data_IF_579745696617
#
_entry.id   IF_579745696617
#
_cell.length_a   1.000
_cell.length_b   1.000
_cell.length_c   1.000
_cell.angle_alpha   90.00
_cell.angle_beta   90.00
_cell.angle_gamma   90.00
#
_symmetry.space_group_name_H-M   'P 1'
#
loop_
_entity.id
_entity.type
_entity.pdbx_description
1 polymer ?
#
# COMPACT_ATOMS: atom_id res chain seq x y z
N UNK A 1 -33.05 -12.94 -12.64
CA UNK A 1 -31.55 -13.11 -12.46
C UNK A 1 -31.72 -12.65 -10.96
N UNK A 2 -30.97 -12.91 -10.12
CA UNK A 2 -31.09 -12.31 -8.49
C UNK A 2 -30.68 -10.91 -8.83
N UNK A 3 -31.11 -10.00 -8.27
CA UNK A 3 -30.93 -8.45 -8.17
C UNK A 3 -29.35 -8.63 -7.86
N UNK A 4 -28.28 -7.39 -8.68
CA UNK A 4 -27.31 -7.70 -7.88
C UNK A 4 -26.97 -6.45 -6.70
N UNK A 5 -25.07 -7.55 -6.20
CA UNK A 5 -25.09 -7.15 -5.07
C UNK A 5 -25.25 -5.36 -4.81
N UNK A 6 -25.70 -4.63 -4.12
CA UNK A 6 -25.93 -3.23 -4.40
C UNK A 6 -24.75 -2.61 -2.84
N UNK A 7 -23.46 -1.93 -3.38
CA UNK A 7 -23.01 -1.29 -2.31
C UNK A 7 -23.17 -0.12 -1.97
N UNK A 8 -23.06 0.48 -0.74
CA UNK A 8 -23.62 2.00 -0.33
C UNK A 8 -22.13 2.07 0.48
N UNK A 9 -21.98 3.41 -0.08
CA UNK A 9 -20.42 4.31 0.89
C UNK A 9 -20.86 5.73 1.03
N UNK A 10 -21.47 5.72 2.03
CA UNK A 10 -21.62 7.62 2.22
C UNK A 10 -20.79 7.74 3.62
N UNK A 11 -19.84 7.29 3.54
CA UNK A 11 -18.48 7.49 4.48
C UNK A 11 -18.27 8.80 4.30
N UNK A 12 -17.41 9.48 5.80
CA UNK A 12 -17.10 11.22 5.62
C UNK A 12 -15.65 10.72 6.51
N UNK A 13 -14.84 12.06 5.99
CA UNK A 13 -13.74 12.08 6.21
C UNK A 13 -13.26 13.77 7.27
N UNK A 14 -13.21 13.85 8.01
CA UNK A 14 -13.32 15.60 8.50
C UNK A 14 -11.54 15.38 8.73
N UNK A 15 -10.35 16.43 8.39
CA UNK A 15 -9.19 16.62 8.74
C UNK A 15 -9.02 18.12 8.70
N UNK A 16 -8.07 17.98 10.11
CA UNK A 16 -7.61 19.63 10.49
C UNK A 16 -6.17 19.26 10.70
N UNK A 17 -5.26 20.25 9.84
CA UNK A 17 -3.71 20.03 10.22
C UNK A 17 -3.16 21.38 10.43
N UNK A 18 -1.88 21.54 11.67
CA UNK A 18 -1.22 23.08 11.03
C UNK A 18 0.27 22.92 11.23
N UNK A 19 0.77 23.19 10.80
CA UNK A 19 2.36 23.16 10.97
C UNK A 19 3.04 24.83 11.44
N UNK A 20 4.06 25.17 12.01
CA UNK A 20 4.49 25.95 12.15
C UNK A 20 6.00 26.00 11.78
N UNK A 21 6.69 26.92 10.90
CA UNK A 21 8.41 26.66 11.19
C UNK A 21 8.48 27.83 11.42
N UNK A 22 9.66 27.62 12.42
CA UNK A 22 10.03 28.95 13.10
C UNK A 22 11.68 29.17 12.57
N UNK A 23 11.95 29.61 11.25
CA UNK A 23 12.82 29.76 10.31
C UNK A 23 13.06 31.02 10.56
N UNK A 24 11.95 32.06 10.26
CA UNK A 24 12.33 33.50 10.75
C UNK A 24 12.53 34.29 12.23
N UNK A 25 12.30 33.29 12.88
CA UNK A 25 12.42 33.72 14.32
C UNK A 25 13.97 32.79 15.39
N UNK A 26 14.24 31.78 14.41
CA UNK A 26 15.33 30.98 15.00
C UNK A 26 16.82 30.56 14.36
N UNK A 27 17.35 31.55 14.52
CA UNK A 27 18.70 31.34 13.17
C UNK A 27 19.76 30.23 13.48
N UNK A 28 19.66 29.62 14.40
CA UNK A 28 20.65 28.40 15.34
C UNK A 28 20.34 27.02 14.30
N UNK A 29 18.82 26.93 13.85
CA UNK A 29 18.56 25.63 13.68
C UNK A 29 16.87 25.90 12.56
N UNK A 30 17.11 25.27 11.40
CA UNK A 30 15.35 25.22 11.24
C UNK A 30 14.56 24.32 12.03
N UNK A 31 13.49 24.86 12.93
CA UNK A 31 12.90 24.13 13.41
C UNK A 31 11.45 24.37 13.39
N UNK A 32 10.63 23.03 13.45
CA UNK A 32 9.17 22.98 12.89
C UNK A 32 8.27 22.16 13.98
N UNK A 33 6.84 22.28 14.45
CA UNK A 33 6.05 21.62 14.74
C UNK A 33 4.77 21.44 14.48
N UNK A 34 4.12 20.47 14.48
CA UNK A 34 2.73 20.59 13.56
C UNK A 34 1.78 19.57 14.44
N UNK A 35 0.61 19.38 14.15
CA UNK A 35 -0.14 18.49 14.59
C UNK A 35 -1.66 18.30 13.80
N UNK A 36 -1.95 17.25 13.87
CA UNK A 36 -3.15 16.59 13.23
C UNK A 36 -4.84 16.62 13.91
N UNK A 37 -5.65 16.71 13.44
CA UNK A 37 -6.74 15.76 13.98
C UNK A 37 -7.47 15.28 12.82
N UNK A 38 -8.04 14.12 12.95
CA UNK A 38 -8.67 13.08 12.03
C UNK A 38 -10.26 12.54 12.42
N UNK A 39 -11.31 12.68 11.86
CA UNK A 39 -12.58 12.13 12.28
C UNK A 39 -12.68 11.04 11.08
N UNK A 40 -12.79 10.06 11.12
CA UNK A 40 -13.46 9.12 10.41
C UNK A 40 -15.33 8.86 10.68
N UNK A 41 -16.00 9.09 9.83
CA UNK A 41 -17.66 8.52 9.94
C UNK A 41 -18.28 7.84 9.12
N UNK A 42 -18.24 6.48 9.45
CA UNK A 42 -18.55 4.73 8.48
C UNK A 42 -19.84 4.97 8.26
N UNK A 43 -20.28 4.74 7.03
CA UNK A 43 -21.37 4.68 6.88
C UNK A 43 -21.84 3.85 5.65
N UNK A 44 -22.45 2.50 5.30
CA UNK A 44 -22.50 1.91 4.34
C UNK A 44 -24.00 1.09 4.35
N UNK A 45 -25.30 1.58 5.06
CA UNK A 45 -26.10 1.40 5.51
C UNK A 45 -26.11 -0.67 5.90
N UNK A 46 -25.10 -1.07 6.36
CA UNK A 46 -25.04 -2.66 6.67
C UNK A 46 -24.50 -3.29 5.46
N UNK A 47 -24.08 -2.72 4.48
CA UNK A 47 -23.50 -3.17 3.23
C UNK A 47 -21.81 -3.76 3.34
N UNK A 48 -21.20 -3.09 4.10
CA UNK A 48 -19.73 -3.15 4.32
C UNK A 48 -19.39 -3.20 5.45
N UNK A 49 -19.81 -2.31 6.29
CA UNK A 49 -19.61 -1.62 7.87
C UNK A 49 -20.30 -2.44 9.01
N UNK A 50 -20.06 -2.79 9.70
CA UNK A 50 -20.46 -3.59 10.70
C UNK A 50 -21.18 -1.99 11.87
N UNK A 51 -22.70 -1.92 11.16
CA UNK A 51 -23.11 -0.84 11.76
C UNK A 51 -23.70 -0.71 12.75
N UNK A 52 -24.13 -1.91 12.24
CA UNK A 52 -25.47 -2.66 13.55
C UNK A 52 -25.58 -4.02 13.34
N UNK A 53 -24.92 -4.91 14.22
CA UNK A 53 -24.51 -6.10 14.23
C UNK A 53 -25.32 -6.66 15.03
N UNK A 54 -26.72 -6.35 15.78
CA UNK A 54 -27.63 -6.62 17.02
C UNK A 54 -28.86 -7.19 16.12
N UNK A 55 -29.67 -6.25 15.87
CA UNK A 55 -30.84 -6.56 14.78
C UNK A 55 -31.09 -6.28 13.06
N UNK A 56 -29.68 -5.39 12.61
CA UNK A 56 -29.69 -5.22 11.26
C UNK A 56 -30.92 -3.73 10.90
N UNK A 57 -31.48 -3.21 11.80
CA UNK A 57 -32.43 -2.20 11.32
C UNK A 57 -32.75 -0.69 11.98
N UNK A 58 -31.53 -0.56 12.34
CA UNK A 58 -31.02 0.81 12.96
C UNK A 58 -29.55 1.18 13.33
N UNK A 59 -29.08 1.32 11.32
CA UNK A 59 -27.84 1.21 11.25
C UNK A 59 -27.19 2.91 11.93
N UNK A 60 -26.51 3.25 12.54
CA UNK A 60 -25.77 4.29 13.02
C UNK A 60 -24.07 4.11 12.44
N UNK A 61 -23.55 5.33 12.57
CA UNK A 61 -22.18 5.42 11.92
C UNK A 61 -21.30 5.42 13.00
N UNK A 62 -20.21 4.46 12.37
CA UNK A 62 -18.67 4.04 12.96
C UNK A 62 -18.36 5.71 13.30
N UNK A 63 -17.67 6.21 14.25
CA UNK A 63 -16.73 7.11 14.26
C UNK A 63 -15.74 6.65 14.77
N UNK A 64 -14.47 7.40 14.41
CA UNK A 64 -13.06 7.22 15.04
C UNK A 64 -12.25 8.32 14.97
N UNK A 65 -11.54 8.46 15.54
CA UNK A 65 -10.88 9.94 16.81
C UNK A 65 -9.46 9.35 16.02
N UNK A 66 -8.80 10.46 15.23
CA UNK A 66 -7.34 10.15 15.54
C UNK A 66 -6.77 11.45 15.54
N UNK A 67 -5.91 11.87 16.48
CA UNK A 67 -4.38 12.96 16.33
C UNK A 67 -3.52 12.71 16.57
N UNK A 68 -2.35 13.38 15.84
CA UNK A 68 -0.97 13.37 16.20
C UNK A 68 -0.40 14.92 16.54
N UNK A 69 1.04 14.73 17.20
CA UNK A 69 1.77 15.97 16.78
C UNK A 69 3.00 15.73 16.57
N UNK A 70 3.98 16.60 15.91
CA UNK A 70 5.30 16.02 15.73
C UNK A 70 6.06 17.28 16.16
N UNK A 71 7.31 17.06 16.11
CA UNK A 71 8.65 18.74 16.15
C UNK A 71 9.63 17.55 15.09
N UNK A 72 10.32 18.67 14.68
CA UNK A 72 11.82 18.62 13.86
C UNK A 72 12.51 19.48 14.03
N UNK A 73 13.74 18.75 14.19
CA UNK A 73 14.79 20.02 14.22
C UNK A 73 15.57 19.86 12.61
N UNK A 74 16.17 20.74 11.63
CA UNK A 74 17.01 20.66 11.34
C UNK A 74 18.27 21.61 11.21
N UNK A 75 19.91 21.15 10.52
CA UNK A 75 20.73 21.99 10.87
C UNK A 75 21.61 21.38 9.88
N UNK A 76 21.94 22.81 8.85
CA UNK A 76 23.33 22.55 8.20
C UNK A 76 24.47 22.66 8.77
N UNK A 77 25.55 22.25 8.86
CA UNK A 77 26.92 22.01 9.45
C UNK A 77 27.76 21.97 9.31
N UNK A 78 28.78 23.12 8.87
CA UNK A 78 29.55 23.46 7.87
C UNK A 78 29.51 23.82 6.18
N UNK A 79 28.57 23.77 6.15
CA UNK A 79 27.31 24.53 4.62
C UNK A 79 27.63 23.05 3.72
N UNK A 80 27.61 22.03 4.27
CA UNK A 80 27.90 20.53 3.78
C UNK A 80 26.90 19.62 4.69
N UNK A 81 26.92 19.32 5.54
CA UNK A 81 26.10 18.45 6.51
C UNK A 81 24.75 18.83 7.16
N UNK A 82 23.82 18.16 6.52
CA UNK A 82 22.54 18.72 6.80
C UNK A 82 22.01 17.28 7.87
N UNK A 83 21.70 18.08 8.83
CA UNK A 83 21.41 16.95 9.58
C UNK A 83 19.98 17.11 10.08
N UNK A 84 18.77 15.93 10.63
CA UNK A 84 17.37 16.57 10.68
C UNK A 84 17.01 15.03 11.53
N UNK A 85 16.32 15.42 12.60
CA UNK A 85 16.12 14.88 13.72
C UNK A 85 14.68 15.08 13.94
N UNK A 86 13.35 14.23 13.77
CA UNK A 86 12.26 14.06 14.13
C UNK A 86 11.58 13.32 14.74
N UNK A 87 10.17 13.32 15.95
CA UNK A 87 9.59 13.06 16.94
C UNK A 87 8.10 13.42 16.51
N UNK A 88 7.26 12.41 16.03
CA UNK A 88 5.95 12.34 16.43
C UNK A 88 5.12 11.37 17.01
N UNK A 89 4.33 11.38 17.86
CA UNK A 89 3.48 11.02 18.76
C UNK A 89 1.84 10.86 17.39
N UNK A 90 1.18 9.71 17.30
CA UNK A 90 0.23 9.21 16.99
C UNK A 90 -1.07 8.81 17.87
N UNK A 91 -2.13 8.95 18.03
CA UNK A 91 -3.04 8.40 18.28
C UNK A 91 -4.23 8.06 18.02
N UNK A 92 -4.84 6.89 17.64
CA UNK A 92 -6.16 6.34 16.79
C UNK A 92 -7.08 5.80 17.93
N UNK A 93 -8.15 6.28 18.19
CA UNK A 93 -8.86 5.81 19.41
C UNK A 93 -8.79 4.36 19.71
N UNK A 94 -8.87 3.54 18.93
CA UNK A 94 -9.04 1.80 18.40
C UNK A 94 -7.78 1.54 19.17
N UNK A 95 -6.74 2.16 18.82
CA UNK A 95 -5.29 1.31 19.45
C UNK A 95 -4.28 2.50 20.00
N UNK A 96 -3.12 1.71 20.95
CA UNK A 96 -2.25 2.49 21.56
C UNK A 96 -1.77 3.83 20.82
N UNK A 97 -0.78 4.69 21.70
CA UNK A 97 -0.86 5.63 20.75
C UNK A 97 1.10 5.17 20.45
N UNK A 98 1.20 5.72 19.59
CA UNK A 98 2.64 5.45 18.50
C UNK A 98 3.62 6.51 18.74
N UNK A 99 4.75 6.49 18.74
CA UNK A 99 6.21 7.36 18.85
C UNK A 99 6.75 7.03 17.99
N UNK A 100 7.12 7.56 16.96
CA UNK A 100 7.79 7.55 15.63
C UNK A 100 9.25 8.54 15.55
N UNK A 101 10.28 8.06 15.72
CA UNK A 101 11.51 8.64 15.75
C UNK A 101 12.00 8.80 14.39
N UNK A 102 12.65 9.92 13.51
CA UNK A 102 13.16 9.32 12.35
C UNK A 102 14.72 10.12 12.72
N UNK A 103 15.62 10.32 12.13
CA UNK A 103 16.87 11.28 11.86
C UNK A 103 17.29 10.63 10.50
N UNK A 104 18.17 12.08 9.97
CA UNK A 104 18.51 12.08 8.85
C UNK A 104 19.65 12.54 8.35
N UNK A 105 20.88 12.10 7.87
CA UNK A 105 22.03 13.50 7.29
C UNK A 105 21.90 13.02 5.81
N UNK A 106 22.46 13.89 5.33
CA UNK A 106 22.53 14.35 3.65
C UNK A 106 23.66 15.51 3.99
N UNK A 107 24.85 14.76 2.78
CA UNK A 107 26.54 15.47 3.16
C UNK A 107 26.62 15.69 1.65
N UNK A 108 26.67 16.82 1.24
CA UNK A 108 26.87 17.70 0.08
C UNK A 108 28.32 17.79 -0.40
N UNK A 109 28.66 17.57 -1.40
CA UNK A 109 30.49 17.83 -1.34
C UNK A 109 29.96 18.47 -3.17
N UNK A 110 31.04 19.18 -3.71
CA UNK A 110 31.42 19.45 -4.59
C UNK A 110 30.01 20.26 -5.14
N UNK A 111 29.17 20.72 -4.29
CA UNK A 111 28.11 21.81 -4.87
C UNK A 111 27.11 20.68 -5.68
N UNK A 112 26.92 19.62 -6.67
CA UNK A 112 25.87 18.65 -7.18
C UNK A 112 26.22 17.70 -6.50
N UNK A 113 27.06 17.05 -5.97
CA UNK A 113 26.41 15.68 -5.04
C UNK A 113 26.66 15.39 -4.05
N UNK A 114 25.64 14.53 -3.45
CA UNK A 114 24.59 14.01 -2.29
C UNK A 114 24.88 13.09 -2.02
N UNK A 115 25.39 12.34 -0.60
CA UNK A 115 25.13 11.23 0.42
C UNK A 115 24.12 11.23 0.69
N UNK A 116 23.12 10.61 1.10
CA UNK A 116 21.92 10.68 2.13
C UNK A 116 22.49 8.94 3.03
N UNK A 117 21.81 9.51 4.49
CA UNK A 117 21.30 8.16 5.04
C UNK A 117 20.39 8.51 5.78
N UNK A 118 19.35 7.37 6.37
CA UNK A 118 18.26 7.93 7.11
C UNK A 118 17.92 6.65 7.78
N UNK A 119 17.36 6.73 9.31
CA UNK A 119 17.15 5.53 9.85
C UNK A 119 15.56 6.27 10.48
N UNK A 120 14.54 5.68 9.84
CA UNK A 120 13.34 5.78 10.52
C UNK A 120 12.63 4.58 11.40
N UNK A 121 11.31 5.28 11.92
CA UNK A 121 10.42 4.11 12.27
C UNK A 121 8.78 4.65 11.91
N UNK A 122 8.23 3.51 11.41
CA UNK A 122 6.64 4.17 11.57
C UNK A 122 5.90 3.10 11.50
N UNK A 123 4.31 3.06 11.67
CA UNK A 123 3.25 2.40 12.03
C UNK A 123 2.45 2.45 10.94
N UNK A 124 1.66 1.52 10.55
CA UNK A 124 0.27 1.75 10.22
C UNK A 124 -0.91 1.27 10.88
N UNK A 125 -1.96 2.16 10.99
CA UNK A 125 -3.55 1.36 11.67
C UNK A 125 -3.54 0.58 10.76
N UNK A 126 -4.30 -0.05 11.09
CA UNK A 126 -5.58 -1.35 10.10
C UNK A 126 -6.47 0.09 9.64
N UNK A 127 -6.72 -0.08 8.48
CA UNK A 127 -7.92 0.97 7.99
C UNK A 127 -8.99 0.73 8.37
N UNK A 128 -9.98 1.52 7.82
CA UNK A 128 -11.72 1.06 8.05
C UNK A 128 -11.93 -0.40 8.31
N UNK A 129 -12.01 -1.27 7.06
CA UNK A 129 -12.18 -2.09 6.60
C UNK A 129 -11.39 -3.32 7.38
N UNK A 130 -10.39 -2.94 7.76
CA UNK A 130 -9.60 -4.15 8.38
C UNK A 130 -10.03 -4.11 10.45
N UNK A 131 -11.02 -2.80 10.34
CA UNK A 131 -11.19 -2.94 11.75
C UNK A 131 -12.48 -3.08 12.02
N UNK A 132 -13.30 -2.91 11.33
CA UNK A 132 -15.15 -2.50 10.96
C UNK A 132 -16.11 -3.53 9.79
N UNK A 133 -15.29 -4.33 9.02
CA UNK A 133 -16.06 -4.74 7.98
C UNK A 133 -16.76 -5.85 8.29
N UNK A 134 -17.84 -6.37 7.98
CA UNK A 134 -18.57 -7.35 8.44
C UNK A 134 -19.20 -7.84 6.69
N UNK A 135 -18.64 -8.71 6.00
CA UNK A 135 -19.11 -8.23 4.50
C UNK A 135 -19.15 -10.40 4.07
N UNK A 136 -20.22 -10.90 3.91
CA UNK A 136 -20.68 -12.15 3.42
C UNK A 136 -19.87 -12.20 1.86
N UNK A 137 -18.67 -12.89 1.65
CA UNK A 137 -17.87 -13.00 0.16
C UNK A 137 -17.94 -14.33 -0.14
N UNK A 138 -19.09 -14.82 -0.62
CA UNK A 138 -19.47 -15.73 -0.99
C UNK A 138 -19.52 -17.42 0.08
N UNK A 139 -18.25 -17.70 0.38
CA UNK A 139 -18.11 -19.09 1.32
C UNK A 139 -17.64 -18.65 2.21
N UNK A 140 -16.45 -17.16 2.38
CA UNK A 140 -16.22 -16.41 3.20
C UNK A 140 -16.98 -15.48 3.48
N UNK A 141 -16.35 -15.13 4.97
CA UNK A 141 -17.20 -13.76 5.71
C UNK A 141 -15.93 -13.03 5.70
N UNK A 142 -15.50 -11.66 5.54
CA UNK A 142 -14.13 -11.21 5.02
C UNK A 142 -15.15 -10.10 7.22
N UNK A 143 -14.12 -10.62 7.80
CA UNK A 143 -14.25 -9.64 9.31
C UNK A 143 -13.06 -8.63 9.76
N UNK A 144 -13.58 -7.52 10.34
CA UNK A 144 -12.98 -6.73 10.57
C UNK A 144 -12.37 -6.68 12.18
N UNK A 145 -11.03 -6.87 12.68
CA UNK A 145 -10.82 -7.65 13.51
C UNK A 145 -10.59 -6.67 14.92
N UNK A 146 -10.76 -5.08 14.61
CA UNK A 146 -10.89 -4.43 16.01
C UNK A 146 -11.66 -5.03 16.90
N UNK A 147 -11.21 -4.75 18.37
CA UNK A 147 -12.04 -5.52 19.63
C UNK A 147 -13.57 -4.98 19.48
N UNK A 148 -13.62 -3.85 19.00
CA UNK A 148 -14.99 -3.59 19.25
C UNK A 148 -15.96 -3.71 18.40
N UNK A 149 -15.74 -4.53 17.47
CA UNK A 149 -16.14 -4.71 16.06
C UNK A 149 -15.98 -6.75 16.21
N UNK A 150 -15.11 -6.97 16.80
CA UNK A 150 -15.35 -8.42 16.48
C UNK A 150 -15.11 -9.59 17.96
N UNK A 151 -15.13 -8.94 19.13
CA UNK A 151 -15.27 -9.44 20.23
C UNK A 151 -16.73 -10.21 20.40
N UNK A 152 -17.64 -9.55 19.29
CA UNK A 152 -18.82 -10.20 19.67
C UNK A 152 -19.21 -11.65 18.82
N UNK A 153 -18.19 -11.97 18.14
CA UNK A 153 -18.26 -13.36 17.04
C UNK A 153 -17.48 -14.54 17.49
N UNK A 154 -16.63 -14.31 18.89
CA UNK A 154 -15.84 -14.98 19.40
C UNK A 154 -15.25 -15.59 18.84
N UNK A 155 -14.48 -15.41 17.55
CA UNK A 155 -13.66 -16.25 16.82
C UNK A 155 -12.56 -15.76 17.15
N UNK A 156 -11.85 -14.97 17.74
CA UNK A 156 -10.42 -14.25 18.33
C UNK A 156 -10.48 -15.00 19.88
N UNK A 157 -9.32 -15.15 19.97
CA UNK A 157 -8.87 -15.69 21.27
C UNK A 157 -8.85 -17.40 21.45
N UNK A 158 -8.61 -18.11 20.79
CA UNK A 158 -9.23 -19.46 20.51
C UNK A 158 -10.26 -19.93 20.57
N UNK A 159 -11.28 -18.85 19.41
CA UNK A 159 -12.75 -19.20 19.37
C UNK A 159 -12.56 -19.70 18.07
N UNK A 160 -11.62 -19.97 17.51
CA UNK A 160 -11.47 -20.58 15.91
C UNK A 160 -10.72 -22.05 15.68
N UNK A 161 -10.90 -22.54 14.61
CA UNK A 161 -9.99 -23.63 13.96
C UNK A 161 -9.28 -23.23 13.39
N UNK A 162 -8.10 -23.62 12.84
CA UNK A 162 -7.02 -23.35 11.57
C UNK A 162 -7.96 -23.96 10.92
N UNK A 163 -8.25 -23.31 9.51
CA UNK A 163 -8.63 -23.52 8.24
C UNK A 163 -8.12 -25.06 7.84
N UNK A 164 -7.00 -25.27 7.53
CA UNK A 164 -6.30 -26.55 7.29
C UNK A 164 -6.51 -27.66 7.97
N UNK A 165 -6.82 -27.37 9.72
CA UNK A 165 -6.89 -28.46 10.66
C UNK A 165 -8.24 -29.01 10.52
N UNK A 166 -9.40 -27.89 10.11
CA UNK A 166 -10.54 -28.08 9.62
C UNK A 166 -11.46 -29.12 8.61
N UNK A 167 -10.36 -28.61 7.44
CA UNK A 167 -10.27 -29.45 5.97
C UNK A 167 -9.42 -31.01 6.37
N UNK A 168 -8.56 -31.14 7.21
CA UNK A 168 -8.51 -32.50 7.25
C UNK A 168 -9.11 -32.98 8.61
N UNK A 169 -9.84 -32.85 9.09
CA UNK A 169 -11.12 -32.89 10.15
C UNK A 169 -12.49 -33.29 9.25
N UNK A 170 -12.84 -32.75 8.59
CA UNK A 170 -13.63 -33.41 7.71
C UNK A 170 -13.21 -34.67 6.60
N UNK A 171 -12.16 -34.13 5.58
CA UNK A 171 -11.73 -35.69 5.40
C UNK A 171 -11.56 -36.57 6.59
N UNK A 172 -11.40 -36.36 7.48
CA UNK A 172 -11.54 -38.17 8.08
C UNK A 172 -13.06 -38.64 8.65
N UNK A 173 -14.05 -37.36 7.85
CA UNK A 173 -15.43 -37.70 7.87
C UNK A 173 -16.00 -37.67 9.23
N UNK A 174 -15.48 -36.54 9.81
CA UNK A 174 -15.84 -35.31 10.80
C UNK A 174 -16.61 -33.99 10.75
N UNK A 175 -17.65 -34.03 11.77
CA UNK A 175 -18.50 -33.06 11.16
C UNK A 175 -18.38 -32.32 12.34
N UNK A 176 -19.01 -30.83 12.39
CA UNK A 176 -19.46 -30.52 13.56
C UNK A 176 -21.10 -30.26 13.77
N UNK A 177 -21.29 -30.49 15.16
CA UNK A 177 -23.03 -30.09 15.77
C UNK A 177 -23.30 -28.88 15.75
N UNK A 178 -24.66 -28.69 16.29
CA UNK A 178 -25.28 -27.57 15.90
C UNK A 178 -24.63 -26.47 16.96
N UNK A 179 -24.05 -27.02 18.49
CA UNK A 179 -23.09 -26.41 19.70
C UNK A 179 -21.76 -26.31 18.96
N UNK A 180 -21.04 -26.66 18.30
CA UNK A 180 -19.76 -26.72 17.63
C UNK A 180 -18.56 -28.05 18.01
N UNK A 181 -19.64 -28.76 19.01
CA UNK A 181 -18.81 -30.60 19.36
C UNK A 181 -18.49 -31.21 18.22
N UNK A 182 -16.96 -31.82 18.02
CA UNK A 182 -17.05 -32.12 16.82
C UNK A 182 -17.51 -33.70 16.87
N UNK A 183 -18.02 -34.06 15.95
CA UNK A 183 -19.06 -35.48 15.83
C UNK A 183 -17.96 -36.13 14.60
N UNK A 184 -17.78 -37.45 15.25
CA UNK A 184 -16.93 -38.27 13.80
C UNK A 184 -15.60 -38.38 13.65
N UNK A 185 -15.34 -38.62 12.69
CA UNK A 185 -13.72 -38.49 11.67
C UNK A 185 -12.75 -38.35 12.61
N UNK A 186 -11.54 -37.72 13.10
CA UNK A 186 -10.60 -37.36 14.07
C UNK A 186 -10.52 -36.24 14.62
N UNK A 187 -11.37 -35.70 15.49
CA UNK A 187 -11.10 -34.60 16.35
C UNK A 187 -9.49 -34.57 16.78
N UNK A 188 -8.72 -34.94 16.66
CA UNK A 188 -7.41 -34.74 17.13
C UNK A 188 -6.63 -34.05 15.96
N UNK A 189 -7.21 -33.58 14.76
CA UNK A 189 -6.98 -33.05 13.74
C UNK A 189 -6.85 -31.74 13.64
N UNK A 190 -8.12 -30.97 14.85
CA UNK A 190 -8.67 -29.93 15.17
C UNK A 190 -7.45 -29.07 15.43
N UNK A 191 -6.72 -28.57 15.14
CA UNK A 191 -5.91 -27.04 15.70
C UNK A 191 -6.55 -25.69 16.11
N UNK A 192 -6.74 -25.13 17.35
CA UNK A 192 -7.45 -24.36 18.19
C UNK A 192 -6.21 -23.30 17.28
N UNK A 193 -7.05 -22.29 16.96
CA UNK A 193 -6.07 -20.90 16.60
C UNK A 193 -6.00 -20.10 17.50
N UNK A 194 -5.06 -19.34 18.02
CA UNK A 194 -4.93 -18.26 18.44
C UNK A 194 -5.02 -16.92 18.15
N UNK A 195 -6.25 -16.36 17.45
CA UNK A 195 -6.13 -15.22 17.19
C UNK A 195 -6.45 -14.06 18.00
N UNK A 196 -5.10 -13.12 17.82
CA UNK A 196 -5.28 -11.75 18.57
C UNK A 196 -6.13 -10.86 18.08
N UNK A 197 -6.53 -9.54 18.61
CA UNK A 197 -7.48 -8.54 18.07
C UNK A 197 -6.18 -7.94 17.21
N UNK A 198 -6.68 -7.17 15.74
CA UNK A 198 -6.29 -6.63 14.99
C UNK A 198 -5.56 -5.36 15.76
N UNK A 199 -3.76 -5.17 15.65
CA UNK A 199 -3.09 -3.78 16.00
C UNK A 199 -1.83 -3.52 15.22
N UNK A 200 -1.60 -2.12 15.57
CA UNK A 200 -0.97 -1.28 14.31
C UNK A 200 0.24 -2.34 13.86
N UNK A 201 0.23 -2.09 12.74
CA UNK A 201 1.66 -2.55 11.51
C UNK A 201 2.86 -1.83 12.30
N UNK A 202 4.27 -2.25 12.54
CA UNK A 202 5.26 -1.52 12.58
C UNK A 202 5.82 -1.62 12.01
N UNK A 203 7.21 -0.56 11.63
CA UNK A 203 8.28 -0.49 10.59
C UNK A 203 9.33 -0.21 11.29
N UNK A 204 10.35 -0.56 10.75
CA UNK A 204 12.00 0.15 11.23
C UNK A 204 12.79 -0.41 9.94
N UNK A 205 13.20 1.72 9.22
CA UNK A 205 13.64 1.09 8.18
C UNK A 205 15.01 2.13 7.84
N UNK A 206 16.00 1.62 7.04
CA UNK A 206 17.28 2.33 6.97
C UNK A 206 17.22 2.23 5.35
N UNK A 207 18.06 3.76 5.36
CA UNK A 207 17.96 3.92 3.33
C UNK A 207 19.69 4.92 3.35
N UNK A 208 20.01 4.64 2.33
CA UNK A 208 21.41 4.87 2.24
C UNK A 208 21.25 5.59 0.20
N UNK A 209 21.61 6.67 0.25
CA UNK A 209 21.85 7.42 -1.63
C UNK A 209 22.33 8.06 -2.03
N UNK A 210 22.63 7.79 -3.21
CA UNK A 210 23.95 8.90 -4.01
C UNK A 210 22.89 9.69 -4.64
N UNK A 211 23.01 10.87 -4.88
CA UNK A 211 22.17 11.64 -6.16
C UNK A 211 23.38 12.62 -6.48
N UNK A 212 23.99 12.91 -7.91
CA UNK A 212 24.65 13.60 -8.18
C UNK A 212 24.53 14.11 -9.74
N UNK A 213 25.84 14.84 -10.31
CA UNK A 213 25.84 15.48 -11.65
C UNK A 213 27.33 15.11 -11.96
N UNK A 214 27.75 14.01 -12.99
CA UNK A 214 28.92 13.79 -13.48
C UNK A 214 28.89 14.70 -14.76
N UNK A 215 30.04 15.41 -14.66
CA UNK A 215 30.79 16.43 -15.32
C UNK A 215 29.14 17.12 -16.22
N UNK A 216 28.83 17.81 -15.46
CA UNK A 216 27.41 18.28 -16.28
C UNK A 216 26.59 17.74 -17.10
N UNK A 217 26.37 16.34 -17.13
CA UNK A 217 25.92 15.67 -18.25
C UNK A 217 25.21 14.31 -17.56
N UNK A 218 25.95 13.46 -16.89
CA UNK A 218 24.99 12.15 -16.33
C UNK A 218 24.70 12.93 -14.98
N UNK A 219 23.12 12.87 -14.73
CA UNK A 219 22.35 12.46 -13.60
C UNK A 219 22.67 11.08 -13.29
N UNK A 220 22.69 10.98 -12.01
CA UNK A 220 22.80 9.70 -11.21
C UNK A 220 21.84 9.89 -9.99
N UNK A 221 20.99 9.04 -9.41
CA UNK A 221 19.92 9.20 -8.21
C UNK A 221 19.84 7.56 -8.14
N UNK A 222 20.75 7.21 -6.62
CA UNK A 222 20.92 5.72 -6.59
C UNK A 222 20.40 5.56 -4.94
N UNK A 223 19.38 4.85 -4.38
CA UNK A 223 19.18 4.22 -3.08
C UNK A 223 19.11 2.96 -2.93
N UNK A 224 18.79 2.83 -1.65
CA UNK A 224 19.28 1.17 -1.24
C UNK A 224 18.41 1.03 0.21
N UNK A 225 16.99 0.85 0.45
CA UNK A 225 16.83 0.30 1.60
C UNK A 225 16.53 -0.53 2.56
N UNK A 226 16.64 -1.00 3.40
CA UNK A 226 16.27 -2.19 4.08
C UNK A 226 15.39 -2.11 5.40
N UNK A 227 13.87 -2.52 5.38
CA UNK A 227 12.95 -2.98 5.97
C UNK A 227 12.29 -3.39 7.03
N UNK A 228 12.30 -3.81 8.08
CA UNK A 228 11.91 -4.84 8.60
C UNK A 228 10.40 -4.60 9.42
N UNK A 229 9.09 -5.01 9.10
CA UNK A 229 7.84 -5.22 9.42
C UNK A 229 7.96 -5.78 10.55
N UNK A 230 7.49 -5.52 11.67
CA UNK A 230 6.39 -6.45 12.78
C UNK A 230 4.82 -6.29 13.09
N UNK A 231 4.14 -6.93 13.37
CA UNK A 231 2.82 -7.30 13.44
C UNK A 231 2.26 -6.87 12.04
N UNK A 232 2.71 -7.66 10.91
CA UNK A 232 2.12 -7.31 9.33
C UNK A 232 0.84 -7.64 9.28
N UNK A 233 0.10 -6.59 8.81
CA UNK A 233 -1.19 -6.24 8.66
C UNK A 233 -1.47 -7.53 7.33
N UNK A 234 -2.42 -8.98 7.41
CA UNK A 234 -2.67 -9.39 6.29
C UNK A 234 -4.03 -10.61 6.44
N UNK A 235 -4.38 -11.01 5.33
CA UNK A 235 -5.52 -12.07 5.58
C UNK A 235 -5.12 -13.21 5.92
N UNK A 236 -5.85 -13.96 6.70
CA UNK A 236 -5.96 -15.19 6.65
C UNK A 236 -6.86 -16.46 7.03
N UNK A 237 -7.78 -17.49 6.41
CA UNK A 237 -9.12 -18.01 6.75
C UNK A 237 -9.36 -19.05 8.28
N UNK A 238 -10.71 -18.92 9.25
CA UNK A 238 -10.26 -19.52 9.89
C UNK A 238 -11.96 -20.03 10.16
N UNK A 239 -12.30 -21.05 11.07
CA UNK A 239 -13.23 -21.55 10.97
C UNK A 239 -13.99 -21.66 12.50
N UNK A 240 -14.88 -21.34 12.37
CA UNK A 240 -15.61 -20.80 13.96
C UNK A 240 -16.20 -21.87 14.36
N UNK A 241 -15.63 -21.57 15.73
CA UNK A 241 -15.59 -22.97 16.70
C UNK A 241 -17.10 -23.29 17.52
N UNK A 242 -17.61 -21.78 17.72
CA UNK A 242 -19.07 -22.52 18.48
C UNK A 242 -20.04 -21.20 17.90
N UNK A 243 -20.89 -21.55 17.64
CA UNK A 243 -21.96 -20.95 17.10
C UNK A 243 -22.25 -19.37 17.67
N UNK A 244 -22.74 -18.33 16.66
CA UNK A 244 -23.07 -16.81 17.15
C UNK A 244 -24.07 -16.14 16.69
N UNK A 245 -24.30 -15.21 16.60
CA UNK A 245 -25.41 -14.77 15.72
C UNK A 245 -24.81 -13.36 15.30
N UNK A 246 -25.55 -13.11 13.54
CA UNK A 246 -25.72 -11.22 13.39
C UNK A 246 -26.85 -10.68 12.63
N UNK A 247 -27.10 -9.91 13.48
CA UNK A 247 -28.13 -9.54 12.95
C UNK A 247 -29.07 -10.51 13.31
N UNK A 248 -29.46 -10.49 14.54
CA UNK A 248 -30.55 -11.75 14.94
C UNK A 248 -30.35 -13.03 14.44
N UNK A 249 -29.60 -13.25 13.35
CA UNK A 249 -29.57 -14.51 12.56
C UNK A 249 -28.83 -15.36 12.96
N UNK A 250 -28.58 -16.84 13.15
CA UNK A 250 -27.54 -17.69 13.68
C UNK A 250 -26.66 -17.86 12.43
N UNK A 251 -25.33 -18.13 13.59
CA UNK A 251 -24.37 -18.05 12.46
C UNK A 251 -23.94 -19.58 12.64
N UNK A 252 -24.30 -20.90 12.67
CA UNK A 252 -23.52 -21.94 13.12
C UNK A 252 -21.85 -22.19 12.89
N UNK A 253 -21.63 -23.23 13.71
CA UNK A 253 -20.26 -23.02 14.28
C UNK A 253 -19.96 -24.11 12.27
N UNK A 254 -18.46 -24.13 12.20
CA UNK A 254 -17.79 -24.29 10.77
C UNK A 254 -17.84 -23.20 10.06
N UNK A 255 -18.63 -21.92 10.04
CA UNK A 255 -18.46 -20.70 9.16
C UNK A 255 -17.14 -20.45 8.90
N UNK A 256 -17.01 -20.07 7.73
CA UNK A 256 -15.57 -19.79 7.21
C UNK A 256 -15.70 -17.79 7.53
N UNK A 257 -14.28 -17.60 8.69
CA UNK A 257 -14.17 -16.56 8.42
C UNK A 257 -12.77 -16.16 7.85
N UNK A 258 -12.35 -14.94 7.13
CA UNK A 258 -11.34 -14.01 6.68
C UNK A 258 -11.22 -12.84 7.42
N UNK A 259 -10.88 -12.85 8.95
CA UNK A 259 -10.78 -12.02 9.79
C UNK A 259 -8.99 -11.67 8.75
N UNK A 260 -9.05 -9.72 9.33
CA UNK A 260 -7.64 -9.37 9.19
C UNK A 260 -6.97 -9.63 10.51
N UNK A 261 -5.42 -10.31 10.12
CA UNK A 261 -4.86 -10.57 11.29
C UNK A 261 -3.32 -9.97 11.12
N UNK A 262 -2.40 -10.03 12.21
CA UNK A 262 -1.00 -9.53 12.36
C UNK A 262 -0.14 -10.68 12.22
N UNK A 263 0.57 -10.38 11.43
CA UNK A 263 1.42 -12.17 11.23
C UNK A 263 2.51 -12.04 12.58
N UNK A 264 2.75 -12.93 13.13
CA UNK A 264 3.33 -13.00 14.05
C UNK A 264 5.15 -12.83 14.17
N UNK A 265 5.49 -13.56 12.88
CA UNK A 265 6.87 -13.21 12.54
C UNK A 265 7.11 -11.95 11.61
N UNK A 266 8.59 -11.60 11.79
CA UNK A 266 9.13 -10.54 11.18
C UNK A 266 9.33 -10.73 9.67
N UNK A 267 8.57 -9.70 8.61
CA UNK A 267 8.69 -9.28 7.74
C UNK A 267 9.60 -8.25 6.93
N UNK A 268 10.41 -8.78 6.22
CA UNK A 268 11.60 -8.05 5.32
C UNK A 268 11.22 -7.76 3.99
N UNK A 269 11.44 -6.17 3.60
CA UNK A 269 11.55 -5.71 2.62
C UNK A 269 12.87 -4.60 2.42
N UNK A 270 13.29 -5.42 0.95
CA UNK A 270 14.46 -4.68 0.96
C UNK A 270 14.28 -4.19 -0.90
N UNK A 271 15.26 -2.95 -1.06
CA UNK A 271 14.96 -2.48 -2.45
C UNK A 271 16.34 -1.63 -2.82
N UNK A 272 16.28 -1.79 -4.26
CA UNK A 272 17.40 -0.64 -4.93
C UNK A 272 17.04 -0.22 -5.88
N UNK A 273 17.23 1.10 -6.08
CA UNK A 273 16.89 1.95 -7.06
C UNK A 273 17.69 2.98 -7.56
N UNK A 274 17.92 2.66 -9.24
CA UNK A 274 18.58 3.38 -10.00
C UNK A 274 18.10 4.56 -10.80
N UNK A 275 18.20 5.66 -11.12
CA UNK A 275 17.76 6.36 -11.93
C UNK A 275 19.14 7.23 -12.60
N UNK A 276 18.84 7.05 -13.88
CA UNK A 276 20.43 7.73 -15.10
C UNK A 276 19.34 8.45 -15.97
N UNK A 277 20.13 9.87 -16.13
CA UNK A 277 19.69 10.83 -17.03
C UNK A 277 20.70 11.30 -17.71
N UNK A 278 21.23 11.04 -18.97
CA UNK A 278 22.94 11.43 -19.83
C UNK A 278 22.05 12.55 -20.88
N UNK A 279 22.33 13.63 -20.83
CA UNK A 279 22.31 14.82 -21.41
C UNK A 279 23.55 15.09 -22.73
N UNK A 280 23.13 14.28 -23.88
CA UNK A 280 23.86 14.29 -24.89
C UNK A 280 23.39 15.63 -25.69
N UNK A 281 24.48 16.01 -26.80
CA UNK A 281 24.60 16.58 -27.32
C UNK A 281 23.53 16.74 -28.17
N UNK A 282 23.19 18.34 -28.90
CA UNK A 282 22.51 18.74 -29.74
C UNK A 282 21.08 18.48 -28.85
N UNK A 283 21.02 18.60 -27.93
CA UNK A 283 19.17 18.48 -26.74
C UNK A 283 19.05 17.11 -26.78
N UNK A 284 19.78 16.13 -27.08
CA UNK A 284 18.87 14.49 -26.88
C UNK A 284 19.22 14.50 -25.28
N UNK A 285 18.48 13.55 -24.78
CA UNK A 285 18.19 13.19 -23.44
C UNK A 285 18.29 11.85 -23.12
N UNK A 286 19.01 10.73 -23.05
CA UNK A 286 18.46 9.52 -22.94
C UNK A 286 18.71 8.94 -20.75
N UNK A 287 17.23 8.58 -20.71
CA UNK A 287 16.58 8.17 -19.31
C UNK A 287 16.64 6.43 -19.29
N UNK A 288 16.86 6.58 -17.94
CA UNK A 288 17.00 5.25 -17.60
C UNK A 288 16.37 4.76 -15.86
N UNK A 289 15.68 4.05 -15.65
CA UNK A 289 15.64 3.39 -14.62
C UNK A 289 15.47 2.04 -14.41
N UNK A 290 15.86 1.46 -13.02
CA UNK A 290 16.07 -0.27 -12.80
C UNK A 290 15.67 0.40 -11.11
N UNK A 291 14.56 -0.67 -10.68
CA UNK A 291 14.06 -0.83 -9.45
C UNK A 291 14.10 -2.20 -8.95
N UNK A 292 14.69 -2.61 -8.33
CA UNK A 292 14.65 -4.50 -7.88
C UNK A 292 13.95 -4.03 -6.28
N UNK A 293 13.25 -5.07 -5.48
CA UNK A 293 12.89 -5.34 -4.53
C UNK A 293 12.35 -6.30 -4.33
N UNK A 294 12.66 -7.01 -3.16
CA UNK A 294 11.95 -8.24 -2.00
C UNK A 294 11.36 -8.32 -1.23
N UNK A 295 10.73 -8.82 -1.07
CA UNK A 295 9.99 -9.39 0.14
C UNK A 295 9.95 -10.62 1.01
N UNK A 296 10.56 -10.99 1.78
CA UNK A 296 10.31 -11.76 2.21
C UNK A 296 9.61 -12.35 3.71
N UNK A 297 8.90 -12.79 4.35
CA UNK A 297 7.91 -12.91 5.05
C UNK A 297 8.19 -14.28 6.08
N UNK A 298 9.19 -14.78 5.64
CA UNK A 298 9.66 -15.89 6.56
C UNK A 298 8.20 -17.03 6.68
N UNK A 299 7.72 -17.17 6.03
CA UNK A 299 6.59 -17.63 5.88
C UNK A 299 6.62 -19.67 5.46
N UNK A 300 6.13 -20.68 6.53
CA UNK A 300 6.12 -21.96 5.47
C UNK A 300 5.09 -22.08 4.51
N UNK A 301 5.74 -22.64 3.91
CA UNK A 301 5.27 -23.51 2.51
C UNK A 301 3.46 -23.50 2.51
N UNK A 302 3.20 -23.85 3.29
CA UNK A 302 1.56 -24.29 4.46
C UNK A 302 1.24 -23.18 4.62
N UNK A 303 1.29 -21.64 4.58
CA UNK A 303 0.71 -20.71 5.11
C UNK A 303 -0.41 -20.12 4.46
N UNK A 304 -1.35 -19.95 4.79
CA UNK A 304 -2.80 -19.12 4.14
C UNK A 304 -2.57 -17.81 3.98
N UNK A 305 -1.27 -17.48 4.67
CA UNK A 305 -1.75 -15.91 4.86
C UNK A 305 -1.46 -14.83 3.59
N UNK A 306 -2.27 -13.95 3.23
CA UNK A 306 -1.63 -13.17 2.41
C UNK A 306 -1.61 -11.84 2.79
N UNK A 307 0.20 -11.68 2.38
CA UNK A 307 0.86 -10.39 2.54
C UNK A 307 0.36 -9.44 1.55
N UNK A 308 -0.10 -9.60 0.26
CA UNK A 308 -0.51 -8.77 -0.70
C UNK A 308 0.60 -7.06 -1.34
N UNK A 309 1.67 -7.90 -0.94
CA UNK A 309 2.76 -7.71 -1.69
C UNK A 309 2.62 -6.38 -3.51
N UNK A 310 2.29 -7.51 -3.92
CA UNK A 310 1.46 -7.25 -5.05
C UNK A 310 2.42 -6.39 -6.18
N UNK A 311 3.83 -6.48 -5.87
CA UNK A 311 4.90 -6.01 -6.64
C UNK A 311 6.05 -6.80 -7.29
N UNK A 312 6.52 -6.78 -8.83
CA UNK A 312 7.44 -7.49 -9.09
C UNK A 312 8.92 -7.27 -8.65
N UNK A 313 9.56 -7.76 -8.49
CA UNK A 313 11.02 -8.17 -7.75
C UNK A 313 11.51 -6.94 -8.70
N UNK A 314 11.65 -7.19 -9.88
CA UNK A 314 12.44 -6.10 -11.16
C UNK A 314 11.47 -5.86 -12.23
N UNK A 315 12.15 -4.45 -12.30
CA UNK A 315 11.39 -3.02 -13.22
C UNK A 315 12.22 -2.60 -13.70
N UNK A 316 12.38 -1.85 -15.26
CA UNK A 316 13.04 -0.88 -15.66
C UNK A 316 12.30 -0.21 -16.47
N UNK A 317 12.64 0.95 -16.63
CA UNK A 317 12.37 1.93 -18.22
C UNK A 317 13.69 2.25 -18.63
N UNK A 318 13.66 2.33 -20.19
CA UNK A 318 14.60 3.29 -20.80
C UNK A 318 14.35 4.30 -21.68
N UNK A 319 14.25 5.12 -22.11
CA UNK A 319 13.67 6.20 -22.94
C UNK A 319 14.93 6.94 -23.78
N UNK A 320 14.32 7.65 -24.67
CA UNK A 320 15.31 8.47 -25.88
C UNK A 320 14.58 9.92 -25.90
N UNK A 321 14.77 11.16 -26.20
CA UNK A 321 13.85 12.22 -26.52
C UNK A 321 15.01 13.38 -26.57
N UNK A 322 14.22 14.17 -27.39
CA UNK A 322 14.72 15.27 -28.14
C UNK A 322 13.72 16.26 -28.07
N UNK A 323 13.68 17.40 -27.07
CA UNK A 323 11.78 17.85 -26.98
C UNK A 323 12.10 19.29 -28.09
N UNK A 324 13.75 19.50 -28.80
CA UNK A 324 14.13 20.53 -29.72
C UNK A 324 14.70 19.72 -30.94
N UNK A 325 13.90 18.73 -31.60
CA UNK A 325 15.03 18.14 -32.78
C UNK A 325 15.45 19.43 -33.98
N UNK A 326 14.11 20.34 -33.68
CA UNK A 326 14.13 21.33 -34.56
C UNK A 326 14.14 22.14 -33.73
N UNK A 327 13.77 24.10 -34.12
CA UNK A 327 13.05 24.40 -33.68
C UNK A 327 11.65 24.40 -33.33
N UNK A 328 10.54 23.67 -33.84
CA UNK A 328 9.39 23.42 -33.66
C UNK A 328 9.08 21.40 -33.10
N UNK A 329 10.11 20.80 -33.89
CA UNK A 329 10.00 19.25 -33.63
C UNK A 329 10.41 19.07 -32.27
N UNK A 330 9.99 18.09 -31.62
CA UNK A 330 10.07 17.31 -30.61
C UNK A 330 9.78 16.08 -30.59
N UNK A 331 10.62 14.96 -30.40
CA UNK A 331 10.07 13.38 -29.68
C UNK A 331 10.21 12.97 -28.22
N UNK A 332 9.68 11.96 -28.25
CA UNK A 332 9.89 10.70 -26.73
C UNK A 332 9.69 9.72 -27.35
N UNK A 333 10.37 7.93 -26.87
CA UNK A 333 10.34 7.20 -26.76
C UNK A 333 10.88 6.62 -25.42
N UNK A 334 9.84 5.49 -25.42
CA UNK A 334 10.34 5.06 -23.92
C UNK A 334 9.92 3.28 -23.57
N UNK A 335 10.56 2.25 -23.49
CA UNK A 335 10.44 1.15 -23.34
C UNK A 335 10.44 1.01 -21.65
N UNK A 336 9.37 0.60 -21.04
CA UNK A 336 9.37 -0.22 -19.76
C UNK A 336 8.84 -1.44 -19.50
N UNK A 337 9.41 -2.25 -18.64
CA UNK A 337 9.11 -3.78 -18.34
C UNK A 337 8.94 -3.99 -17.20
N UNK A 338 8.33 -5.20 -16.78
CA UNK A 338 8.18 -5.71 -15.08
C UNK A 338 8.19 -7.31 -15.42
N UNK A 339 9.16 -7.48 -14.21
CA UNK A 339 8.97 -9.10 -14.31
C UNK A 339 7.68 -9.79 -14.12
N UNK A 340 7.25 -10.98 -14.22
CA UNK A 340 6.08 -11.53 -13.61
C UNK A 340 5.69 -11.47 -11.92
N UNK A 341 5.23 -11.19 -11.29
CA UNK A 341 4.87 -11.65 -9.89
C UNK A 341 3.67 -12.00 -9.57
N UNK A 342 3.39 -12.65 -8.15
CA UNK A 342 2.04 -13.33 -7.16
C UNK A 342 1.28 -11.96 -6.84
N UNK A 343 0.09 -11.75 -7.66
CA UNK A 343 -0.71 -11.09 -7.28
C UNK A 343 -1.43 -11.74 -5.85
N UNK A 344 -1.93 -11.34 -4.98
CA UNK A 344 -2.82 -11.65 -4.08
C UNK A 344 -3.72 -10.87 -3.86
N UNK A 345 -4.97 -11.60 -3.94
CA UNK A 345 -6.38 -10.57 -2.82
C UNK A 345 -7.22 -11.33 -1.91
N UNK A 346 -8.42 -10.51 -1.53
CA UNK A 346 -9.70 -11.68 -0.97
C UNK A 346 -10.50 -12.55 -1.81
N UNK A 347 -9.92 -12.17 -3.25
CA UNK A 347 -10.86 -12.67 -4.22
C UNK A 347 -9.89 -14.12 -4.97
N UNK A 348 -8.63 -13.77 -4.44
CA UNK A 348 -7.86 -14.75 -5.07
C UNK A 348 -6.34 -14.57 -5.30
N UNK A 349 -5.91 -15.58 -5.43
CA UNK A 349 -4.17 -15.83 -6.11
C UNK A 349 -3.98 -15.81 -7.09
N UNK A 350 -3.04 -14.94 -7.92
CA UNK A 350 -3.37 -14.85 -9.56
C UNK A 350 -1.50 -14.38 -10.06
N UNK A 351 -0.73 -15.01 -10.66
CA UNK A 351 0.32 -15.01 -11.32
C UNK A 351 -0.18 -13.62 -12.24
N UNK A 352 0.73 -12.51 -11.91
CA UNK A 352 0.39 -11.47 -13.27
C UNK A 352 1.64 -11.88 -14.14
N UNK A 353 1.54 -12.11 -15.33
CA UNK A 353 2.17 -12.19 -16.48
C UNK A 353 3.39 -10.70 -16.32
N UNK A 354 4.96 -11.39 -16.67
CA UNK A 354 5.82 -10.49 -17.37
C UNK A 354 5.33 -9.48 -18.58
N UNK A 355 5.46 -7.92 -18.71
CA UNK A 355 5.03 -7.31 -19.80
C UNK A 355 6.01 -6.71 -20.23
N UNK A 356 6.35 -5.67 -21.94
CA UNK A 356 6.75 -4.99 -22.20
C UNK A 356 6.01 -4.34 -22.65
N UNK A 357 5.97 -2.57 -22.49
CA UNK A 357 5.57 -1.69 -22.83
C UNK A 357 6.27 -0.36 -23.53
N UNK A 358 6.00 -0.28 -24.94
CA UNK A 358 6.48 0.74 -25.85
C UNK A 358 5.37 2.09 -26.00
N UNK A 359 6.17 2.75 -25.55
CA UNK A 359 5.64 4.31 -25.45
C UNK A 359 6.11 4.98 -26.58
N UNK A 360 5.25 5.97 -27.48
CA UNK A 360 6.29 7.15 -28.47
C UNK A 360 5.28 8.34 -28.68
N UNK A 361 5.86 9.23 -28.63
CA UNK A 361 5.24 10.54 -29.20
C UNK A 361 5.56 11.51 -29.68
N UNK A 362 5.49 12.43 -30.69
CA UNK A 362 5.72 13.40 -31.13
C UNK A 362 5.37 14.75 -30.77
N UNK A 363 5.80 16.26 -30.68
CA UNK A 363 5.41 16.79 -30.39
C UNK A 363 5.68 17.81 -31.41
N UNK A 364 5.27 19.22 -32.08
CA UNK A 364 4.64 19.98 -33.21
C UNK A 364 4.46 21.56 -32.30
N UNK A 365 5.24 22.38 -32.41
CA UNK A 365 4.63 23.83 -31.91
C UNK A 365 4.89 24.34 -33.20
N UNK A 366 3.68 25.36 -33.35
CA UNK A 366 3.04 26.86 -34.01
C UNK A 366 2.73 27.58 -32.98
N UNK A 367 4.09 28.49 -33.42
CA UNK A 367 4.14 29.66 -32.66
C UNK A 367 2.52 30.31 -32.94
N UNK A 368 2.59 30.76 -34.39
CA UNK A 368 1.99 31.79 -34.60
C UNK A 368 0.42 31.45 -34.40
N UNK A 369 -0.25 30.88 -34.02
CA UNK A 369 -1.29 29.93 -32.67
C UNK A 369 -1.09 29.88 -31.63
N UNK A 370 0.35 30.00 -31.34
CA UNK A 370 0.69 29.51 -29.42
C UNK A 370 0.51 28.51 -29.15
N UNK A 371 0.08 27.34 -30.03
CA UNK A 371 0.00 25.84 -29.37
C UNK A 371 1.25 24.84 -29.80
N UNK A 372 1.11 24.11 -28.84
CA UNK A 372 1.82 22.45 -29.24
C UNK A 372 1.08 21.89 -29.37
N UNK A 373 1.07 20.84 -30.56
CA UNK A 373 0.26 19.61 -31.02
C UNK A 373 1.34 18.53 -30.44
N UNK A 374 0.39 17.41 -29.54
CA UNK A 374 1.37 16.39 -29.34
C UNK A 374 0.25 15.03 -30.18
N UNK A 375 0.83 14.37 -31.01
CA UNK A 375 0.64 12.89 -31.40
C UNK A 375 1.30 11.73 -30.86
N UNK A 376 0.57 10.97 -30.14
CA UNK A 376 1.74 9.75 -29.11
C UNK A 376 0.52 8.41 -28.91
N UNK A 377 1.72 7.69 -28.42
CA UNK A 377 0.62 6.40 -28.07
C UNK A 377 1.43 5.61 -27.11
N UNK A 378 0.63 4.88 -26.64
CA UNK A 378 1.37 3.35 -25.25
C UNK A 378 0.95 1.93 -25.79
N UNK A 379 1.50 1.28 -25.64
CA UNK A 379 1.94 -0.20 -25.79
C UNK A 379 1.88 -0.29 -27.77
N UNK A 380 2.43 0.44 -28.38
CA UNK A 380 2.54 0.60 -29.77
C UNK A 380 2.67 -0.88 -30.03
N UNK A 381 3.57 -1.68 -29.79
CA UNK A 381 3.81 -3.24 -30.33
C UNK A 381 3.83 -3.84 -29.59
N UNK A 382 3.13 -3.62 -28.23
CA UNK A 382 2.82 -4.78 -27.32
C UNK A 382 1.25 -5.77 -27.42
N UNK A 383 1.48 -6.94 -27.25
CA UNK A 383 0.11 -7.46 -26.76
C UNK A 383 -0.61 -6.76 -25.75
N UNK A 384 -2.08 -7.11 -25.51
CA UNK A 384 -2.98 -6.92 -23.87
C UNK A 384 -2.21 -7.46 -22.98
N UNK A 385 -2.19 -6.51 -21.72
CA UNK A 385 -1.73 -7.15 -20.64
C UNK A 385 -2.15 -6.81 -19.62
N UNK A 386 -2.27 -7.11 -18.14
CA UNK A 386 -2.93 -6.58 -17.09
C UNK A 386 -1.88 -6.22 -15.78
N UNK A 387 -2.62 -5.82 -14.77
CA UNK A 387 -1.97 -4.93 -14.16
C UNK A 387 -2.31 -5.67 -12.67
N UNK A 388 -3.14 -6.43 -12.69
CA UNK A 388 -3.96 -6.76 -11.69
C UNK A 388 -4.81 -7.98 -11.38
N UNK A 389 -5.21 -8.79 -10.59
CA UNK A 389 -6.51 -9.75 -10.60
C UNK A 389 -7.93 -9.00 -10.94
N UNK A 390 -8.61 -9.41 -11.86
CA UNK A 390 -9.75 -8.80 -12.33
C UNK A 390 -9.90 -7.20 -12.55
N UNK A 391 -8.51 -6.34 -12.95
CA UNK A 391 -8.66 -5.37 -13.98
C UNK A 391 -8.67 -5.77 -15.53
N UNK A 392 -8.92 -5.00 -16.32
CA UNK A 392 -9.45 -4.92 -17.69
C UNK A 392 -8.24 -4.91 -18.09
N UNK A 393 -8.26 -5.22 -19.32
CA UNK A 393 -6.87 -5.39 -20.46
C UNK A 393 -6.25 -4.20 -21.15
N UNK A 394 -5.32 -3.87 -20.82
CA UNK A 394 -4.67 -2.77 -21.39
C UNK A 394 -4.28 -2.86 -22.62
N UNK A 395 -4.89 -2.56 -23.30
CA UNK A 395 -4.21 -2.50 -25.00
C UNK A 395 -3.39 -1.21 -25.81
N UNK A 396 -3.49 -1.39 -27.05
CA UNK A 396 -2.73 0.02 -27.78
C UNK A 396 -3.62 1.02 -27.68
N UNK A 397 -3.15 2.38 -27.17
CA UNK A 397 -3.66 3.34 -26.88
C UNK A 397 -3.31 4.61 -28.20
N UNK A 398 -3.68 5.72 -28.19
CA UNK A 398 -3.76 6.28 -29.31
C UNK A 398 -3.83 7.60 -28.97
N UNK A 399 -3.27 8.94 -28.50
CA UNK A 399 -4.01 9.95 -28.08
C UNK A 399 -3.13 11.32 -29.40
N UNK A 400 -4.05 12.72 -28.85
CA UNK A 400 -3.59 13.60 -30.23
C UNK A 400 -3.87 14.67 -28.73
N UNK A 401 -3.11 15.83 -28.26
CA UNK A 401 -2.72 16.19 -27.52
C UNK A 401 -2.81 18.04 -28.14
N UNK A 402 -3.34 19.14 -27.85
CA UNK A 402 -3.26 20.58 -27.85
C UNK A 402 -3.44 21.07 -26.73
N UNK A 403 -2.18 21.63 -26.45
CA UNK A 403 -1.77 22.89 -25.15
C UNK A 403 -1.46 23.91 -25.63
N UNK A 404 -2.39 25.54 -25.91
CA UNK A 404 -2.04 26.59 -26.10
C UNK A 404 -1.17 27.01 -24.63
N UNK A 405 -0.06 28.06 -25.00
CA UNK A 405 0.98 28.28 -24.06
C UNK A 405 1.28 29.65 -24.95
N UNK A 406 0.73 30.67 -24.27
CA UNK A 406 0.84 31.94 -24.47
C UNK A 406 2.06 33.16 -24.37
N UNK A 407 3.16 32.08 -23.61
CA UNK A 407 4.49 32.76 -23.40
C UNK A 407 5.19 31.54 -24.45
N UNK A 408 4.45 30.79 -25.76
CA UNK A 408 5.19 30.13 -26.54
C UNK A 408 6.19 31.02 -27.76
N UNK A 409 6.94 31.03 -27.78
CA UNK A 409 8.23 31.79 -28.76
C UNK A 409 8.37 30.96 -29.44
#
# INVERSE_FOLDING_TARGET
TPPGAKFTDASRLYHGEFNYNFADKIEFAEIQIGGNFRQYSLFSDGTIFNEDPEDGTNFERITINEYGFYGQVAKTIADALKLTGSLRYDKNENFDGNITPRISAVYTFNETHNIRASFQTGFRNPDTQAQFIYFPAGTNTLLGSAEANAARYGLHKGGAYTRASYQAYLASGGTLADDGTPTGGTPALLEVANIDYIKPEKLKSFEVGYKGIISNKLMVDLNAYFTTYTDFIGGDDYVLRSPTTHQGNPIPAGTVYSPYVNFPEEVKSNGVGLGLTYNLPKGYSVMGSYNWATFDDNRSENSQFRAGFNTPENKFSIGIGNRKLTKALGFMVNFRWQEEFLWQSDFGDWIVPEFGVFDAQVSYKVTAIKSIFKLGGSNLFGGDYRTNLGGPFVGQQYYLSITFDEFLK
#
